data_IF_457684756639
#
_entry.id   IF_457684756639
#
_cell.length_a   1.000
_cell.length_b   1.000
_cell.length_c   1.000
_cell.angle_alpha   90.00
_cell.angle_beta   90.00
_cell.angle_gamma   90.00
#
_symmetry.space_group_name_H-M   'P 1'
#
loop_
_entity.id
_entity.type
_entity.pdbx_description
1 polymer ?
#
# COMPACT_ATOMS: atom_id res chain seq x y z
N UNK A 1 13.63 -5.74 -6.92
CA UNK A 1 12.14 -5.46 -7.46
C UNK A 1 12.69 -3.60 -7.79
N UNK A 2 12.24 -2.93 -8.58
CA UNK A 2 12.76 -1.59 -9.27
C UNK A 2 11.56 -0.57 -9.07
N UNK A 3 11.80 0.50 -8.83
CA UNK A 3 10.47 1.40 -8.74
C UNK A 3 11.44 2.84 -9.24
N UNK A 4 11.06 3.52 -10.44
CA UNK A 4 11.31 4.38 -11.13
C UNK A 4 10.10 5.29 -10.72
N UNK A 5 10.53 6.68 -10.75
CA UNK A 5 9.83 7.36 -10.13
C UNK A 5 10.09 8.68 -11.03
N UNK A 6 9.12 10.10 -11.56
CA UNK A 6 8.85 10.51 -12.64
C UNK A 6 8.45 11.61 -11.89
N UNK A 7 9.02 12.42 -11.69
CA UNK A 7 8.69 13.57 -10.95
C UNK A 7 9.00 14.98 -11.33
N UNK A 8 8.71 16.52 -10.94
CA UNK A 8 9.23 17.73 -10.96
C UNK A 8 10.03 17.72 -9.89
N UNK A 9 10.04 17.37 -8.73
CA UNK A 9 10.29 17.57 -7.86
C UNK A 9 11.38 16.69 -7.20
N UNK A 10 12.40 16.26 -7.61
CA UNK A 10 13.03 14.65 -7.49
C UNK A 10 13.80 14.80 -5.81
N UNK A 11 14.69 16.21 -5.31
CA UNK A 11 14.74 16.26 -4.31
C UNK A 11 13.51 15.71 -2.49
N UNK A 12 12.58 16.09 -3.54
CA UNK A 12 11.57 15.45 -2.18
C UNK A 12 11.31 14.17 -1.86
N UNK A 13 11.97 13.14 -2.58
CA UNK A 13 12.26 11.81 -1.95
C UNK A 13 13.84 11.54 -1.05
N UNK A 14 14.54 12.46 -0.69
CA UNK A 14 15.56 12.75 -0.25
C UNK A 14 15.07 12.23 1.10
N UNK A 15 14.22 12.56 1.60
CA UNK A 15 13.77 12.15 3.13
C UNK A 15 13.08 11.02 3.18
N UNK A 16 11.90 11.16 2.81
CA UNK A 16 11.48 9.60 3.22
C UNK A 16 12.39 8.00 2.99
N UNK A 17 12.96 8.16 1.84
CA UNK A 17 13.27 6.65 1.70
C UNK A 17 14.93 6.71 2.14
N UNK A 18 15.10 7.17 3.08
CA UNK A 18 16.61 7.57 4.03
C UNK A 18 16.64 6.78 4.97
N UNK A 19 15.28 6.07 5.20
CA UNK A 19 14.87 6.17 6.81
C UNK A 19 13.76 4.86 7.34
N UNK A 20 14.51 4.27 8.18
CA UNK A 20 13.34 2.66 8.36
C UNK A 20 13.55 1.43 7.61
N UNK A 21 12.52 0.46 6.97
CA UNK A 21 12.58 -0.41 6.51
C UNK A 21 12.82 0.13 4.88
N UNK A 22 12.76 1.33 4.18
CA UNK A 22 13.16 1.49 3.09
C UNK A 22 14.57 1.58 2.65
N UNK A 23 14.83 2.37 3.52
CA UNK A 23 16.82 2.48 3.67
C UNK A 23 17.45 1.12 3.86
N UNK A 24 16.37 0.12 4.70
CA UNK A 24 17.23 -1.27 4.93
C UNK A 24 17.44 -2.16 3.44
N UNK A 25 15.64 -2.42 2.81
CA UNK A 25 15.61 -2.94 1.93
C UNK A 25 16.81 -2.75 0.69
N UNK A 26 16.74 -0.82 0.47
CA UNK A 26 17.38 -0.54 -0.29
C UNK A 26 18.81 -0.95 -0.24
N UNK A 27 19.70 -1.35 1.16
CA UNK A 27 20.82 -1.57 2.07
C UNK A 27 20.99 -3.24 1.44
N UNK A 28 20.03 -3.69 1.70
CA UNK A 28 20.01 -5.31 1.35
C UNK A 28 20.08 -5.67 0.11
N UNK A 29 19.87 -4.24 -1.14
CA UNK A 29 19.75 -4.35 -2.38
C UNK A 29 18.29 -5.10 -2.75
N UNK A 30 17.24 -5.70 -1.84
CA UNK A 30 15.93 -6.55 -2.07
C UNK A 30 15.00 -5.06 -3.04
N UNK A 31 15.10 -3.50 -3.02
CA UNK A 31 15.15 -2.80 -3.89
C UNK A 31 15.86 -1.88 -4.38
N UNK A 32 15.37 -1.00 -5.14
CA UNK A 32 16.01 0.05 -6.22
C UNK A 32 15.58 0.74 -6.08
N UNK A 33 15.64 1.93 -5.97
CA UNK A 33 14.35 3.43 -6.13
C UNK A 33 15.17 4.30 -6.91
N UNK A 34 14.96 4.80 -8.23
CA UNK A 34 15.46 5.90 -9.48
C UNK A 34 14.51 6.61 -9.11
N UNK A 35 14.61 7.96 -9.10
CA UNK A 35 14.18 9.66 -9.35
C UNK A 35 14.57 10.28 -10.68
N UNK A 36 13.37 10.27 -11.16
CA UNK A 36 13.63 10.71 -12.56
C UNK A 36 13.23 11.92 -12.88
N UNK A 37 14.32 13.58 -12.52
CA UNK A 37 13.58 14.76 -12.58
C UNK A 37 13.06 14.56 -14.27
N UNK A 38 11.46 15.57 -14.40
CA UNK A 38 10.85 14.84 -15.67
C UNK A 38 11.16 16.04 -16.65
N UNK A 39 12.13 17.20 -15.59
CA UNK A 39 12.67 18.61 -16.34
C UNK A 39 13.53 18.10 -17.60
N UNK A 40 14.70 17.14 -17.03
CA UNK A 40 15.58 16.46 -17.82
C UNK A 40 15.03 16.08 -19.27
N UNK A 41 13.83 15.46 -19.16
CA UNK A 41 13.53 15.16 -20.96
C UNK A 41 12.64 16.37 -21.37
N UNK A 42 13.00 17.61 -21.00
CA UNK A 42 12.40 18.76 -22.04
C UNK A 42 13.45 19.34 -22.59
N UNK A 43 12.88 20.11 -24.19
CA UNK A 43 13.99 20.24 -25.49
C UNK A 43 14.41 21.66 -25.23
N UNK A 44 13.34 22.56 -24.24
CA UNK A 44 13.20 24.14 -24.49
C UNK A 44 14.05 24.46 -23.64
N UNK A 45 14.98 25.90 -23.61
CA UNK A 45 15.80 26.24 -22.67
C UNK A 45 15.18 26.68 -21.23
N UNK A 46 13.99 26.27 -21.18
CA UNK A 46 13.19 27.41 -19.91
C UNK A 46 12.71 25.94 -19.54
N UNK A 47 13.07 24.71 -19.79
CA UNK A 47 12.72 22.91 -19.55
C UNK A 47 11.53 23.29 -18.63
N UNK A 48 10.14 23.66 -20.05
CA UNK A 48 9.24 23.58 -20.09
C UNK A 48 8.49 22.62 -19.23
N UNK A 49 7.58 22.01 -18.40
CA UNK A 49 7.01 20.52 -18.44
C UNK A 49 5.43 20.66 -18.52
N UNK A 50 4.87 21.58 -18.06
CA UNK A 50 3.67 22.10 -17.98
C UNK A 50 3.23 23.20 -19.81
N UNK A 51 1.41 23.10 -19.50
CA UNK A 51 1.04 23.85 -20.30
C UNK A 51 -0.77 24.32 -19.85
N UNK A 52 -0.78 25.70 -20.66
CA UNK A 52 -2.45 26.00 -20.52
C UNK A 52 -3.30 24.65 -21.42
N UNK A 53 -4.76 23.75 -20.72
CA UNK A 53 -5.15 23.26 -21.01
C UNK A 53 -6.16 23.98 -22.38
N UNK A 54 -6.09 22.67 -23.26
CA UNK A 54 -7.10 23.16 -24.29
C UNK A 54 -8.33 23.34 -23.44
N UNK A 55 -8.96 24.01 -24.05
CA UNK A 55 -10.85 24.37 -23.95
C UNK A 55 -10.66 25.13 -22.80
N UNK A 56 -9.27 26.02 -22.26
CA UNK A 56 -9.53 26.96 -21.31
C UNK A 56 -9.87 26.30 -20.00
N UNK A 57 -9.26 27.18 -18.91
CA UNK A 57 -10.03 26.43 -17.40
C UNK A 57 -8.98 27.62 -16.61
N UNK A 58 -8.52 26.90 -15.59
CA UNK A 58 -7.32 26.98 -14.45
C UNK A 58 -6.71 26.40 -14.13
N UNK A 59 -5.47 26.69 -14.49
CA UNK A 59 -4.15 26.11 -13.83
C UNK A 59 -3.62 25.71 -15.28
N UNK A 60 -2.51 24.66 -14.74
CA UNK A 60 -1.83 24.14 -15.91
C UNK A 60 -1.76 22.34 -16.09
N UNK A 61 -1.29 22.11 -16.99
CA UNK A 61 -1.38 20.64 -17.40
C UNK A 61 -0.08 20.06 -17.45
N UNK A 62 0.64 18.97 -17.14
CA UNK A 62 1.68 18.59 -17.02
C UNK A 62 2.00 17.87 -18.68
N UNK A 63 2.70 18.51 -19.82
CA UNK A 63 2.81 18.17 -21.37
C UNK A 63 3.04 16.80 -21.10
N UNK A 64 2.25 16.03 -22.66
CA UNK A 64 2.80 14.73 -22.47
C UNK A 64 4.41 14.13 -23.22
N UNK A 65 4.85 15.01 -23.94
CA UNK A 65 5.92 14.91 -24.57
C UNK A 65 7.03 14.43 -23.33
N UNK A 66 7.62 15.24 -22.50
CA UNK A 66 8.66 14.99 -21.50
C UNK A 66 8.34 13.85 -21.01
N UNK A 67 7.13 13.22 -20.30
CA UNK A 67 6.46 12.03 -19.52
C UNK A 67 6.68 11.09 -20.57
N UNK A 68 6.25 11.45 -22.24
CA UNK A 68 7.01 9.83 -23.08
C UNK A 68 7.83 9.78 -23.17
N UNK A 69 9.10 10.96 -23.13
CA UNK A 69 11.00 10.63 -23.28
C UNK A 69 11.16 9.93 -21.94
N UNK A 70 10.80 10.39 -20.81
CA UNK A 70 11.06 9.51 -20.03
C UNK A 70 10.95 8.12 -19.42
N UNK A 71 9.71 8.17 -19.94
CA UNK A 71 9.25 6.79 -20.19
C UNK A 71 9.79 5.68 -20.98
N UNK A 72 10.10 6.18 -22.22
CA UNK A 72 10.59 5.19 -23.41
C UNK A 72 12.32 5.50 -22.62
N UNK A 73 13.02 6.23 -21.90
CA UNK A 73 14.09 6.47 -21.79
C UNK A 73 14.72 5.16 -20.84
N UNK A 74 13.48 4.62 -20.36
CA UNK A 74 13.57 3.40 -19.18
C UNK A 74 13.38 2.06 -20.00
N UNK A 75 13.31 2.30 -21.29
CA UNK A 75 12.94 1.16 -22.19
C UNK A 75 12.30 -0.18 -21.35
N UNK A 76 10.49 0.40 -20.99
CA UNK A 76 9.90 -0.70 -20.93
C UNK A 76 9.58 -0.46 -22.06
N UNK A 77 8.70 -1.73 -22.27
CA UNK A 77 7.80 -2.82 -23.22
C UNK A 77 6.88 -1.75 -23.52
N UNK A 78 6.21 -1.63 -24.66
CA UNK A 78 5.09 -1.41 -25.04
C UNK A 78 3.88 -1.61 -24.45
N UNK A 79 2.88 -0.72 -24.33
CA UNK A 79 1.66 -1.33 -23.65
C UNK A 79 1.01 -2.76 -23.56
N UNK A 80 1.33 -2.77 -25.38
CA UNK A 80 0.15 -4.08 -25.51
C UNK A 80 1.25 -5.14 -25.16
N UNK A 81 2.13 -5.13 -25.24
CA UNK A 81 3.20 -5.98 -24.57
C UNK A 81 3.65 -6.14 -23.24
N UNK A 82 3.22 -5.98 -22.32
CA UNK A 82 3.65 -5.29 -21.05
C UNK A 82 3.31 -6.66 -20.42
N UNK A 83 4.26 -7.12 -19.86
CA UNK A 83 3.60 -8.22 -19.01
C UNK A 83 3.61 -7.55 -17.43
N UNK A 84 2.41 -7.72 -16.78
CA UNK A 84 2.09 -6.92 -15.53
C UNK A 84 3.36 -7.35 -14.61
N UNK A 85 3.19 -8.73 -14.50
CA UNK A 85 4.48 -8.87 -13.52
C UNK A 85 6.08 -8.80 -13.22
N UNK A 86 6.21 -8.50 -14.81
CA UNK A 86 7.54 -7.85 -15.53
C UNK A 86 7.76 -6.64 -14.93
N UNK A 87 6.62 -5.45 -15.64
CA UNK A 87 6.85 -4.32 -15.37
C UNK A 87 5.39 -3.68 -15.73
N UNK A 88 5.35 -2.36 -14.80
CA UNK A 88 4.01 -1.82 -14.99
C UNK A 88 4.52 -0.07 -14.62
N UNK A 89 3.20 0.76 -15.52
CA UNK A 89 3.44 1.79 -15.42
C UNK A 89 2.41 2.49 -14.73
N UNK A 90 2.27 3.25 -13.75
CA UNK A 90 1.30 3.75 -12.50
C UNK A 90 1.24 5.12 -13.26
N UNK A 91 0.08 5.92 -13.39
CA UNK A 91 -0.16 6.99 -12.88
C UNK A 91 -0.71 7.41 -11.69
N UNK A 92 -0.83 8.10 -10.76
CA UNK A 92 -1.19 9.03 -9.42
C UNK A 92 -1.82 10.13 -9.92
N UNK A 93 -2.96 9.82 -9.63
CA UNK A 93 -4.39 10.76 -9.73
C UNK A 93 -5.32 10.99 -8.60
N UNK A 94 -6.42 11.55 -8.18
CA UNK A 94 -7.13 11.83 -7.54
C UNK A 94 -8.86 11.17 -8.47
N UNK A 95 -8.25 10.41 -9.64
CA UNK A 95 -9.34 10.05 -10.51
C UNK A 95 -8.95 8.93 -10.48
N UNK A 96 -8.01 8.41 -9.86
CA UNK A 96 -7.58 6.93 -9.98
C UNK A 96 -8.21 5.69 -9.21
N UNK A 97 -8.05 4.50 -9.68
CA UNK A 97 -9.23 3.43 -8.53
C UNK A 97 -8.12 3.34 -7.37
N UNK A 98 -8.89 3.37 -6.22
CA UNK A 98 -8.21 3.45 -4.46
C UNK A 98 -7.11 2.41 -4.61
N UNK A 99 -5.86 2.72 -3.91
CA UNK A 99 -5.02 1.86 -3.44
C UNK A 99 -5.38 1.40 -2.17
N UNK A 100 -4.97 -0.32 -2.33
CA UNK A 100 -5.81 -1.40 -1.19
C UNK A 100 -4.31 -2.28 -0.99
N UNK A 101 -4.18 -2.75 0.18
CA UNK A 101 -3.67 -3.72 0.50
C UNK A 101 -3.71 -4.83 -0.42
N UNK A 102 -4.21 -5.39 -0.91
CA UNK A 102 -4.01 -6.38 -2.32
C UNK A 102 -3.33 -6.08 -3.42
N UNK A 103 -3.64 -4.52 -3.61
CA UNK A 103 -2.70 -3.73 -4.91
C UNK A 103 -1.03 -3.50 -4.45
N UNK A 104 -1.11 -3.28 -3.05
CA UNK A 104 0.11 -3.80 -2.45
C UNK A 104 0.61 -4.97 -2.91
N UNK A 105 0.34 -5.86 -2.28
CA UNK A 105 0.55 -7.34 -2.35
C UNK A 105 0.67 -8.08 -4.29
N UNK A 106 -0.14 -7.10 -5.07
CA UNK A 106 0.08 -7.75 -6.68
C UNK A 106 1.29 -6.68 -6.81
N UNK A 107 1.84 -5.48 -6.46
CA UNK A 107 2.54 -4.68 -6.85
C UNK A 107 4.07 -5.37 -6.44
N UNK A 108 4.19 -5.98 -5.34
CA UNK A 108 5.21 -6.54 -4.41
C UNK A 108 5.69 -8.28 -5.69
N UNK A 109 4.95 -8.18 -6.19
CA UNK A 109 5.91 -9.62 -7.27
C UNK A 109 5.99 -8.99 -8.40
N UNK A 110 6.03 -7.63 -8.77
CA UNK A 110 5.96 -6.70 -9.87
C UNK A 110 7.80 -6.37 -9.96
N UNK A 111 8.64 -7.11 -11.10
CA UNK A 111 9.90 -6.75 -10.85
C UNK A 111 10.24 -5.68 -11.02
N UNK A 112 9.38 -4.54 -12.14
CA UNK A 112 9.70 -2.99 -12.38
C UNK A 112 8.71 -2.09 -12.05
N UNK A 113 8.19 -1.15 -11.34
CA UNK A 113 7.29 -0.34 -11.32
C UNK A 113 7.52 1.09 -11.53
N UNK A 114 7.10 1.90 -12.64
CA UNK A 114 7.18 3.44 -13.08
C UNK A 114 6.04 3.85 -12.64
N UNK A 115 6.15 5.19 -11.94
CA UNK A 115 5.34 5.79 -11.36
C UNK A 115 5.47 7.20 -11.88
N UNK A 116 4.37 7.85 -12.49
CA UNK A 116 3.93 9.00 -12.72
C UNK A 116 3.74 9.51 -11.34
N UNK A 117 3.91 11.21 -11.08
CA UNK A 117 3.68 11.82 -10.35
C UNK A 117 2.96 12.51 -11.21
N UNK A 118 1.61 12.80 -11.18
CA UNK A 118 0.76 14.16 -11.37
C UNK A 118 0.92 15.37 -10.35
N UNK A 119 0.78 16.77 -11.13
CA UNK A 119 0.87 18.24 -10.59
C UNK A 119 -0.20 19.21 -11.12
N UNK A 120 -0.13 20.06 -10.55
CA UNK A 120 -1.25 21.06 -11.71
C UNK A 120 -3.05 20.65 -11.20
N UNK A 121 -3.09 20.68 -12.56
CA UNK A 121 -4.84 20.11 -12.84
C UNK A 121 -4.46 18.73 -13.39
N UNK A 122 -3.10 18.42 -13.76
CA UNK A 122 -2.90 16.54 -13.67
C UNK A 122 -1.98 16.31 -15.04
N UNK A 123 -2.32 15.34 -15.56
CA UNK A 123 -1.73 14.99 -16.49
C UNK A 123 -2.38 15.29 -18.14
N UNK A 124 -1.48 15.13 -19.11
CA UNK A 124 -2.13 15.03 -20.38
C UNK A 124 -2.81 13.96 -20.34
N UNK A 125 -4.10 13.68 -20.80
CA UNK A 125 -4.51 12.53 -20.59
C UNK A 125 -4.20 11.54 -21.87
N UNK A 126 -4.04 11.95 -22.64
CA UNK A 126 -3.10 10.58 -23.83
C UNK A 126 -1.72 9.55 -23.37
N UNK A 127 -1.41 10.35 -22.27
CA UNK A 127 0.00 9.62 -21.29
C UNK A 127 -1.11 8.64 -20.74
N UNK A 128 -1.89 8.57 -19.76
CA UNK A 128 -2.68 7.71 -19.09
C UNK A 128 -3.04 6.41 -20.12
N UNK A 129 -3.79 6.85 -21.24
CA UNK A 129 -4.48 6.42 -23.00
C UNK A 129 -2.70 4.82 -23.16
N UNK A 130 -1.62 6.23 -23.42
CA UNK A 130 -0.67 5.39 -24.41
C UNK A 130 0.29 4.52 -23.73
N UNK A 131 0.64 5.05 -22.25
CA UNK A 131 1.72 4.54 -21.70
C UNK A 131 1.30 3.97 -19.84
N UNK A 132 -0.10 3.87 -19.53
CA UNK A 132 -0.20 3.50 -17.86
C UNK A 132 -0.97 2.45 -18.36
N UNK A 133 -1.01 1.73 -17.36
CA UNK A 133 -1.07 0.61 -17.20
C UNK A 133 -2.59 0.40 -16.07
N UNK A 134 -2.11 1.55 -15.23
CA UNK A 134 -2.99 1.98 -14.03
C UNK A 134 -3.22 2.94 -14.05
N UNK A 135 -4.68 3.96 -13.30
CA UNK A 135 -4.30 5.20 -12.56
C UNK A 135 -4.96 5.01 -11.27
N UNK A 136 -3.81 5.19 -10.35
CA UNK A 136 -3.90 5.11 -9.15
C UNK A 136 -4.86 6.41 -8.04
N UNK A 137 -5.36 6.47 -7.12
CA UNK A 137 -5.82 7.42 -6.11
C UNK A 137 -4.58 6.50 -4.87
N UNK A 138 -4.49 7.66 -3.95
CA UNK A 138 -4.83 6.62 -2.06
C UNK A 138 -5.60 7.47 -1.35
N UNK A 139 -6.61 8.14 -2.09
CA UNK A 139 -8.29 8.16 -0.91
C UNK A 139 -9.15 9.04 -1.64
N UNK A 140 -9.78 9.58 -1.21
CA UNK A 140 -10.81 10.44 -1.77
C UNK A 140 -10.60 12.00 -1.06
N UNK A 141 -9.22 12.62 -0.95
CA UNK A 141 -8.61 13.88 -1.34
C UNK A 141 -8.32 14.48 -2.13
N UNK A 142 -7.29 15.46 -2.38
CA UNK A 142 -6.87 15.93 -3.34
C UNK A 142 -4.88 16.85 -2.68
N UNK A 143 -4.30 15.95 -3.04
CA UNK A 143 -3.13 16.51 -2.90
C UNK A 143 -2.41 17.49 -3.86
N UNK A 144 -1.57 17.99 -3.28
CA UNK A 144 -0.79 19.04 -4.20
C UNK A 144 0.11 18.18 -5.57
N UNK A 145 0.18 17.24 -5.37
CA UNK A 145 0.73 16.37 -6.50
C UNK A 145 0.66 15.06 -5.74
N UNK A 146 1.44 14.23 -6.98
CA UNK A 146 1.64 12.75 -6.83
C UNK A 146 2.75 12.17 -5.67
N UNK A 147 3.91 13.09 -5.35
CA UNK A 147 4.83 12.31 -4.66
C UNK A 147 4.61 11.97 -3.32
N UNK A 148 3.35 12.64 -2.66
CA UNK A 148 3.31 12.16 -1.14
C UNK A 148 2.78 10.26 -1.68
N UNK A 149 2.02 10.30 -2.82
CA UNK A 149 1.47 9.12 -3.35
C UNK A 149 2.26 8.07 -3.25
N UNK A 150 2.89 8.40 -4.22
CA UNK A 150 4.28 7.35 -4.41
C UNK A 150 5.29 7.12 -3.10
N UNK A 151 5.13 7.93 -2.45
CA UNK A 151 6.45 7.67 -1.16
C UNK A 151 5.22 6.55 -0.19
N UNK A 152 4.03 6.79 -0.12
CA UNK A 152 3.13 5.68 0.54
C UNK A 152 2.99 4.52 -0.20
N UNK A 153 2.51 4.61 -1.27
CA UNK A 153 2.75 3.41 -2.26
C UNK A 153 4.32 2.51 -2.18
N UNK A 154 5.26 3.65 -2.58
CA UNK A 154 6.31 2.56 -2.67
C UNK A 154 6.67 1.85 -0.78
N UNK A 155 6.12 2.81 0.39
CA UNK A 155 7.10 2.13 1.40
C UNK A 155 5.89 0.77 1.38
N UNK A 156 4.09 1.25 1.27
CA UNK A 156 3.07 0.05 1.63
C UNK A 156 3.68 -1.05 0.76
N UNK A 157 4.29 -1.23 -0.77
CA UNK A 157 4.88 -2.29 -1.16
C UNK A 157 6.50 -2.96 -1.15
N UNK A 158 7.28 -2.30 -0.41
CA UNK A 158 8.63 -2.38 -0.29
C UNK A 158 8.70 -3.14 1.11
N UNK A 159 7.48 -2.95 2.18
CA UNK A 159 7.20 -3.74 3.65
C UNK A 159 7.23 -5.61 3.55
N UNK A 160 6.64 -5.23 2.06
CA UNK A 160 6.06 -6.93 1.91
C UNK A 160 7.12 -7.90 0.95
N UNK A 161 8.24 -7.18 0.54
CA UNK A 161 9.33 -7.99 -0.26
C UNK A 161 9.52 -9.04 1.01
N UNK A 162 10.04 -10.16 0.54
CA UNK A 162 10.85 -10.93 1.36
C UNK A 162 11.89 -10.80 2.12
N UNK A 163 12.15 -10.51 3.35
CA UNK A 163 13.48 -9.82 3.92
C UNK A 163 13.62 -8.61 4.33
N UNK A 164 12.83 -7.99 4.14
CA UNK A 164 12.42 -6.62 4.42
C UNK A 164 11.95 -5.88 5.47
N UNK A 165 11.37 -6.90 5.63
CA UNK A 165 10.58 -7.02 7.71
C UNK A 165 11.57 -7.96 8.38
N UNK A 166 11.77 -7.69 9.55
CA UNK A 166 12.80 -8.32 10.35
C UNK A 166 12.05 -9.78 10.61
N UNK A 167 10.65 -9.77 11.19
CA UNK A 167 10.00 -10.84 11.02
C UNK A 167 8.40 -11.08 9.83
N UNK A 168 9.19 -11.97 9.02
CA UNK A 168 8.40 -12.42 7.84
C UNK A 168 6.69 -12.47 8.22
N UNK A 169 6.42 -13.43 9.56
CA UNK A 169 5.03 -12.98 9.76
C UNK A 169 4.17 -11.77 9.90
N UNK A 170 4.95 -10.84 10.07
CA UNK A 170 4.55 -9.47 10.63
C UNK A 170 3.44 -8.91 9.35
N UNK A 171 3.54 -9.42 8.28
CA UNK A 171 2.64 -8.33 7.10
C UNK A 171 1.70 -9.62 6.94
N UNK A 172 1.71 -10.93 7.04
CA UNK A 172 0.36 -11.80 7.53
C UNK A 172 -0.36 -11.53 8.53
N UNK A 173 -0.17 -11.14 9.57
CA UNK A 173 -0.88 -10.96 10.47
C UNK A 173 -1.42 -9.44 10.95
N UNK A 174 -1.08 -8.75 10.04
CA UNK A 174 -1.89 -7.26 10.26
C UNK A 174 -3.30 -6.85 9.87
N UNK A 175 -3.68 -5.51 9.81
CA UNK A 175 -5.00 -5.11 9.43
C UNK A 175 -5.01 -5.26 7.83
N UNK A 176 -5.95 -6.07 7.06
CA UNK A 176 -5.78 -6.35 5.65
C UNK A 176 -4.90 -7.72 5.03
N UNK A 177 -4.47 -8.44 6.09
CA UNK A 177 -3.74 -9.08 5.50
C UNK A 177 -4.21 -10.55 5.51
N UNK A 178 -3.58 -11.52 4.26
CA UNK A 178 -4.64 -12.43 4.18
C UNK A 178 -5.46 -13.35 4.74
N UNK A 179 -6.42 -14.10 3.94
CA UNK A 179 -7.19 -15.35 5.05
C UNK A 179 -5.64 -16.12 5.49
N UNK A 180 -5.93 -16.85 6.56
CA UNK A 180 -5.18 -17.84 7.29
C UNK A 180 -5.90 -18.39 6.92
N UNK A 181 -5.41 -19.61 5.35
CA UNK A 181 -5.15 -20.98 5.38
C UNK A 181 -5.13 -21.37 6.28
N UNK A 182 -5.81 -22.27 7.10
CA UNK A 182 -5.47 -23.03 8.45
C UNK A 182 -5.23 -24.65 8.17
N UNK A 183 -4.68 -24.85 6.62
CA UNK A 183 -4.70 -26.05 6.22
C UNK A 183 -3.34 -26.38 5.78
N UNK A 184 -2.35 -27.08 6.79
CA UNK A 184 -1.09 -27.60 6.35
C UNK A 184 0.17 -26.80 6.53
N UNK A 185 0.36 -26.18 7.81
CA UNK A 185 1.66 -25.56 8.41
C UNK A 185 1.88 -27.44 9.24
N UNK A 186 2.58 -28.00 9.22
CA UNK A 186 2.63 -29.18 9.59
C UNK A 186 3.70 -29.19 10.60
N UNK A 187 3.16 -29.65 12.05
CA UNK A 187 3.61 -29.72 12.97
C UNK A 187 5.06 -29.32 13.32
N UNK A 188 5.64 -28.50 13.43
CA UNK A 188 7.36 -28.49 13.66
C UNK A 188 7.09 -28.15 15.19
N UNK A 189 7.19 -29.00 16.07
CA UNK A 189 7.48 -28.91 17.41
C UNK A 189 8.47 -27.31 17.79
N UNK A 190 7.62 -27.05 18.94
CA UNK A 190 8.48 -25.47 19.25
C UNK A 190 8.03 -23.89 18.25
N UNK A 191 7.71 -23.86 17.39
CA UNK A 191 6.89 -22.44 17.02
C UNK A 191 5.90 -22.32 17.61
N UNK A 192 6.07 -20.79 18.49
CA UNK A 192 4.45 -20.46 18.35
C UNK A 192 3.50 -20.41 17.25
N UNK A 193 2.31 -21.55 17.76
CA UNK A 193 1.34 -21.58 16.84
C UNK A 193 0.82 -19.70 16.81
N UNK A 194 0.80 -19.48 15.24
CA UNK A 194 0.60 -18.19 15.13
C UNK A 194 -1.00 -17.65 15.64
N UNK A 195 -1.31 -16.72 15.99
CA UNK A 195 -2.01 -15.91 15.51
C UNK A 195 -3.22 -16.05 14.60
N UNK A 196 -4.28 -15.92 14.67
CA UNK A 196 -5.45 -15.89 13.51
C UNK A 196 -4.34 -14.77 12.68
N UNK A 197 -4.64 -14.63 11.65
CA UNK A 197 -4.36 -13.55 10.73
C UNK A 197 -5.38 -12.49 11.17
N UNK A 198 -5.52 -11.35 10.31
CA UNK A 198 -6.81 -10.27 10.34
C UNK A 198 -7.83 -10.92 9.22
N UNK A 199 -7.38 -11.72 8.37
CA UNK A 199 -8.25 -12.37 7.66
C UNK A 199 -8.67 -11.33 6.82
N UNK A 200 -8.61 -10.40 5.97
CA UNK A 200 -8.98 -9.21 5.82
C UNK A 200 -10.28 -8.28 6.57
N UNK A 201 -9.63 -8.43 8.06
CA UNK A 201 -10.31 -7.76 8.95
C UNK A 201 -9.52 -6.15 9.29
N UNK A 202 -9.72 -5.58 10.04
CA UNK A 202 -8.50 -4.44 10.92
C UNK A 202 -8.07 -5.68 12.21
N UNK A 203 -7.33 -5.20 12.23
CA UNK A 203 -6.07 -5.83 13.85
C UNK A 203 -6.39 -5.35 14.80
N UNK A 204 -6.52 -6.31 15.96
CA UNK A 204 -6.74 -6.36 17.44
C UNK A 204 -5.86 -5.15 17.72
N UNK A 205 -5.95 -4.56 19.27
CA UNK A 205 -5.61 -3.52 20.03
C UNK A 205 -4.09 -4.32 20.34
N UNK A 206 -3.39 -3.92 20.91
CA UNK A 206 -1.90 -4.31 21.44
C UNK A 206 -1.49 -3.85 22.28
N UNK A 207 -1.11 -4.42 23.69
CA UNK A 207 -0.77 -3.58 24.98
C UNK A 207 0.59 -3.97 24.96
N UNK A 208 1.62 -3.00 25.51
CA UNK A 208 2.74 -3.60 25.94
C UNK A 208 2.96 -2.85 27.27
N UNK A 209 4.27 -3.26 28.10
CA UNK A 209 4.63 -2.73 29.42
C UNK A 209 4.24 -1.45 29.82
N UNK A 210 4.35 -1.09 30.69
CA UNK A 210 3.39 -1.67 31.51
C UNK A 210 2.15 -1.80 31.91
N UNK A 211 2.14 -3.20 32.80
CA UNK A 211 0.82 -4.01 32.92
C UNK A 211 0.08 -3.65 33.28
N UNK A 212 0.12 -1.97 34.10
CA UNK A 212 -0.72 -1.11 34.12
C UNK A 212 -0.45 0.50 34.48
N UNK A 213 -0.83 1.34 33.45
CA UNK A 213 -0.59 2.77 33.26
C UNK A 213 -1.95 3.20 33.73
N UNK A 214 -1.89 4.23 34.63
CA UNK A 214 -2.36 5.11 35.07
C UNK A 214 -3.63 4.37 36.00
N UNK A 215 -3.51 3.42 36.64
CA UNK A 215 -4.86 2.91 36.48
C UNK A 215 -5.79 1.96 35.45
N UNK A 216 -5.02 2.03 34.33
CA UNK A 216 -5.68 1.35 33.32
C UNK A 216 -4.88 -0.09 33.61
N UNK A 217 -5.20 -1.22 33.42
CA UNK A 217 -4.52 -2.58 33.17
C UNK A 217 -5.00 -3.06 31.80
N UNK A 218 -4.04 -3.96 31.69
CA UNK A 218 -4.10 -4.89 30.08
C UNK A 218 -5.43 -5.60 30.19
N UNK A 219 -6.38 -6.12 29.40
CA UNK A 219 -6.59 -7.30 29.66
C UNK A 219 -6.47 -8.39 30.13
N UNK A 220 -7.49 -8.98 31.49
CA UNK A 220 -7.42 -10.24 31.94
C UNK A 220 -6.76 -11.61 31.05
N UNK A 221 -6.87 -11.43 29.89
CA UNK A 221 -6.65 -12.85 28.85
C UNK A 221 -5.74 -12.43 28.16
N UNK A 222 -4.71 -11.20 28.36
CA UNK A 222 -3.03 -11.09 27.62
C UNK A 222 -2.31 -11.20 29.17
N UNK A 223 -2.75 -11.26 30.12
CA UNK A 223 -1.80 -11.76 31.71
C UNK A 223 -1.49 -12.73 31.72
N UNK A 224 -2.66 -13.63 31.24
CA UNK A 224 -2.91 -15.13 31.96
C UNK A 224 -1.91 -16.22 31.19
N UNK A 225 -1.19 -15.82 29.90
CA UNK A 225 -0.39 -16.28 29.33
C UNK A 225 -0.85 -18.14 28.64
N UNK A 226 -2.42 -18.13 28.85
CA UNK A 226 -2.94 -19.35 28.12
C UNK A 226 -2.77 -19.15 26.52
N UNK A 227 -2.24 -19.40 25.25
CA UNK A 227 -2.61 -18.93 23.93
C UNK A 227 -3.80 -19.16 23.75
N UNK A 228 -4.49 -19.98 23.54
CA UNK A 228 -6.54 -19.93 23.55
C UNK A 228 -7.01 -19.04 24.11
N UNK A 229 -7.06 -18.87 24.88
CA UNK A 229 -7.65 -17.44 25.47
C UNK A 229 -7.33 -16.08 24.65
N UNK A 230 -6.11 -15.84 24.60
CA UNK A 230 -5.52 -15.00 23.88
C UNK A 230 -5.76 -14.91 22.93
N UNK A 231 -5.77 -15.84 21.83
CA UNK A 231 -6.01 -16.53 20.45
C UNK A 231 -7.47 -15.41 20.06
N UNK A 232 -8.64 -16.38 20.78
CA UNK A 232 -10.04 -15.79 20.74
C UNK A 232 -10.38 -14.17 21.46
N UNK A 233 -9.61 -14.02 22.42
CA UNK A 233 -9.32 -12.38 22.57
C UNK A 233 -9.44 -12.00 21.73
N UNK A 234 -8.23 -12.06 20.96
CA UNK A 234 -7.70 -11.15 19.51
C UNK A 234 -8.59 -10.90 18.71
N UNK A 235 -9.42 -11.96 18.44
CA UNK A 235 -9.86 -12.57 17.28
C UNK A 235 -11.33 -11.49 17.55
N UNK A 236 -11.85 -11.83 18.60
CA UNK A 236 -13.04 -11.50 19.43
C UNK A 236 -12.61 -9.78 19.20
N UNK A 237 -11.47 -9.11 19.29
CA UNK A 237 -10.99 -7.63 19.18
C UNK A 237 -11.14 -7.06 18.31
N UNK A 238 -10.41 -7.88 17.16
CA UNK A 238 -10.51 -7.46 15.46
C UNK A 238 -11.57 -7.26 14.71
N UNK A 239 -12.49 -8.27 15.14
CA UNK A 239 -14.21 -8.39 14.57
C UNK A 239 -14.57 -7.12 15.59
N UNK A 240 -15.06 -6.80 16.29
CA UNK A 240 -15.22 -5.17 17.55
C UNK A 240 -14.90 -4.08 17.05
N UNK A 241 -13.23 -4.20 16.49
CA UNK A 241 -12.99 -3.25 16.13
C UNK A 241 -12.89 -2.75 14.23
N UNK A 242 -13.74 -3.75 13.56
CA UNK A 242 -13.53 -3.84 12.14
C UNK A 242 -15.28 -3.82 12.33
N UNK A 243 -16.26 -4.08 12.71
CA UNK A 243 -17.51 -3.37 13.19
C UNK A 243 -17.93 -2.04 13.49
N UNK A 244 -16.98 -1.46 14.31
CA UNK A 244 -16.72 0.06 15.06
C UNK A 244 -16.47 0.93 13.82
N UNK A 245 -15.15 0.93 13.08
CA UNK A 245 -14.69 1.14 12.21
C UNK A 245 -14.68 1.42 10.86
N UNK A 246 -14.59 0.19 10.03
CA UNK A 246 -14.80 -0.82 9.19
C UNK A 246 -16.01 -2.00 8.86
N UNK A 247 -17.22 -1.65 8.95
CA UNK A 247 -18.03 -2.55 9.07
C UNK A 247 -17.70 -3.07 7.05
N UNK A 248 -17.78 -1.90 6.27
CA UNK A 248 -18.00 -2.98 4.85
C UNK A 248 -16.78 -3.71 4.67
N UNK A 249 -15.82 -4.06 5.99
CA UNK A 249 -14.92 -5.12 5.67
C UNK A 249 -15.42 -6.55 5.95
N UNK A 250 -16.56 -6.30 6.58
CA UNK A 250 -17.12 -7.46 7.04
C UNK A 250 -17.72 -7.97 6.24
N UNK A 251 -18.48 -7.47 5.07
CA UNK A 251 -18.54 -8.03 3.44
C UNK A 251 -17.88 -8.76 2.94
N UNK A 252 -16.65 -8.67 2.40
CA UNK A 252 -15.89 -8.90 2.05
C UNK A 252 -15.07 -10.42 2.27
N UNK A 253 -15.31 -11.15 3.48
CA UNK A 253 -14.74 -12.26 3.99
C UNK A 253 -16.26 -13.09 4.76
N UNK A 254 -15.94 -14.15 4.48
CA UNK A 254 -16.33 -15.74 4.89
C UNK A 254 -16.48 -15.21 6.59
N UNK A 255 -17.45 -14.91 7.11
CA UNK A 255 -17.95 -14.82 8.71
C UNK A 255 -18.37 -16.31 9.15
N UNK A 256 -17.42 -16.77 9.64
CA UNK A 256 -17.78 -18.12 10.78
C UNK A 256 -19.28 -17.84 12.07
N UNK A 257 -19.84 -19.28 11.56
CA UNK A 257 -20.73 -19.07 12.90
C UNK A 257 -20.11 -18.34 14.60
N UNK A 258 -18.71 -18.69 15.00
CA UNK A 258 -18.26 -18.27 15.74
C UNK A 258 -18.27 -16.76 15.80
N UNK A 259 -17.84 -16.28 14.78
CA UNK A 259 -17.38 -14.72 14.57
C UNK A 259 -19.22 -14.16 14.40
N UNK A 260 -20.17 -14.83 13.58
CA UNK A 260 -21.06 -14.43 14.27
C UNK A 260 -21.84 -13.82 15.27
N UNK A 261 -22.01 -14.92 16.32
CA UNK A 261 -22.09 -15.27 17.22
C UNK A 261 -21.37 -13.67 18.28
N UNK A 262 -20.16 -13.66 18.00
CA UNK A 262 -18.93 -12.75 18.60
C UNK A 262 -19.77 -11.37 18.08
N UNK A 263 -20.15 -11.32 16.91
CA UNK A 263 -20.72 -10.24 16.36
C UNK A 263 -21.89 -9.50 16.66
N UNK A 264 -23.03 -10.43 16.96
CA UNK A 264 -24.17 -10.48 17.31
C UNK A 264 -23.72 -9.74 18.82
N UNK A 265 -22.89 -10.21 19.71
CA UNK A 265 -23.13 -9.71 21.17
C UNK A 265 -22.19 -8.30 21.23
N UNK A 266 -21.69 -7.69 19.92
CA UNK A 266 -21.41 -6.48 19.57
C UNK A 266 -22.77 -6.02 19.02
N UNK A 267 -23.90 -6.41 18.98
CA UNK A 267 -24.92 -5.50 18.37
C UNK A 267 -25.77 -6.19 16.84
N UNK A 268 -24.36 -6.57 16.01
CA UNK A 268 -24.68 -6.94 14.71
C UNK A 268 -25.71 -7.82 14.51
N UNK A 269 -26.32 -7.18 13.47
CA UNK A 269 -27.93 -7.85 12.89
C UNK A 269 -27.26 -8.62 11.55
N UNK A 270 -26.69 -8.83 10.97
CA UNK A 270 -26.45 -9.63 9.90
C UNK A 270 -26.35 -9.25 8.64
N UNK A 271 -27.32 -7.91 8.71
CA UNK A 271 -27.89 -6.87 7.78
C UNK A 271 -26.49 -5.58 7.39
N UNK A 272 -25.85 -5.97 6.04
CA UNK A 272 -24.57 -5.11 5.94
C UNK A 272 -25.35 -4.96 4.37
#
# INVERSE_FOLDING_TARGET
MHFNIITIFPDFFAGPFNYGILKRACSLGLVDISIHDLRSFTHDRHRTVDDRPFGGGEGMVLKPQPIYDAVQSLQIAPKAERQRQKETVILLSAQGQPFSQALAQELAETERVVIICGRYEGVDERINELLCDREISIGDYVLSGGELAAAVIVDAVVRLLPGALGNPDSSRFESFGAEDVAEDAGETEGAPRSTYGAGGLLDYPHYTRPADFMGIPIPEALAGGNHEVVRRWRRRMALKKTLENRPDLLQKIEISDEDRETLAEFGWQGDL
#
